data_IF_461346261830
#
_entry.id   IF_461346261830
#
_cell.length_a   1.000
_cell.length_b   1.000
_cell.length_c   1.000
_cell.angle_alpha   90.00
_cell.angle_beta   90.00
_cell.angle_gamma   90.00
#
_symmetry.space_group_name_H-M   'P 1'
#
loop_
_entity.id
_entity.type
_entity.pdbx_description
1 polymer ?
#
# COMPACT_ATOMS: atom_id res chain seq x y z
N UNK A 1 -36.77 0.42 -74.28
CA UNK A 1 -36.05 -0.96 -73.09
C UNK A 1 -34.80 -1.48 -74.13
N UNK A 2 -33.43 -1.34 -73.90
CA UNK A 2 -32.16 -1.62 -74.67
C UNK A 2 -31.04 -1.87 -74.01
N UNK A 3 -30.33 -2.90 -74.13
CA UNK A 3 -29.48 -3.42 -72.90
C UNK A 3 -28.08 -2.39 -73.10
N UNK A 4 -27.73 -2.42 -71.85
CA UNK A 4 -26.42 -1.39 -72.37
C UNK A 4 -24.81 -2.30 -72.83
N UNK A 5 -23.85 -1.71 -72.55
CA UNK A 5 -22.62 -2.55 -73.97
C UNK A 5 -22.02 -3.44 -72.48
N UNK A 6 -21.01 -4.30 -72.95
CA UNK A 6 -20.85 -5.91 -72.21
C UNK A 6 -19.39 -4.76 -71.69
N UNK A 7 -19.22 -5.29 -70.59
CA UNK A 7 -17.92 -4.91 -69.59
C UNK A 7 -17.26 -6.09 -70.07
N UNK A 8 -15.70 -6.07 -70.17
CA UNK A 8 -14.62 -6.63 -70.37
C UNK A 8 -14.29 -7.35 -69.00
N UNK A 9 -14.12 -8.69 -68.15
CA UNK A 9 -13.84 -9.17 -67.65
C UNK A 9 -12.08 -10.07 -67.86
N UNK A 10 -11.02 -8.94 -67.65
CA UNK A 10 -9.66 -9.44 -67.06
C UNK A 10 -9.84 -10.98 -66.46
N UNK A 11 -8.85 -10.84 -67.04
CA UNK A 11 -8.09 -12.65 -66.78
C UNK A 11 -7.91 -12.69 -65.24
N UNK A 12 -8.39 -13.89 -64.38
CA UNK A 12 -8.45 -14.14 -62.65
C UNK A 12 -7.16 -14.63 -62.72
N UNK A 13 -6.01 -14.24 -61.79
CA UNK A 13 -5.38 -14.95 -61.44
C UNK A 13 -5.22 -15.73 -60.30
N UNK A 14 -4.29 -17.32 -60.43
CA UNK A 14 -4.50 -18.22 -59.53
C UNK A 14 -4.46 -17.56 -58.19
N UNK A 15 -5.04 -18.57 -57.09
CA UNK A 15 -5.24 -18.26 -55.81
C UNK A 15 -4.05 -19.21 -55.36
N UNK A 16 -2.76 -18.81 -54.77
CA UNK A 16 -1.75 -19.40 -53.79
C UNK A 16 -2.13 -20.70 -52.97
N UNK A 17 -2.12 -21.74 -52.98
CA UNK A 17 -2.58 -22.64 -51.75
C UNK A 17 -1.94 -22.36 -50.59
N UNK A 18 -2.88 -22.83 -49.42
CA UNK A 18 -2.80 -22.05 -47.59
C UNK A 18 -2.01 -22.92 -47.50
N UNK A 19 -0.75 -22.71 -46.79
CA UNK A 19 -0.09 -23.32 -45.74
C UNK A 19 -0.49 -23.29 -45.01
N UNK A 20 -0.67 -24.27 -43.64
CA UNK A 20 -0.82 -24.58 -42.43
C UNK A 20 1.08 -24.12 -41.49
N UNK A 21 1.47 -23.53 -40.50
CA UNK A 21 2.06 -23.67 -39.93
C UNK A 21 2.11 -24.89 -38.73
N UNK A 22 3.10 -25.94 -39.33
CA UNK A 22 3.35 -27.30 -38.52
C UNK A 22 3.60 -27.19 -37.03
N UNK A 23 3.19 -27.44 -36.02
CA UNK A 23 3.37 -27.54 -34.69
C UNK A 23 4.93 -28.40 -34.33
N UNK A 24 6.10 -27.87 -34.02
CA UNK A 24 7.54 -28.43 -33.75
C UNK A 24 6.99 -29.73 -32.91
N UNK A 25 8.21 -30.44 -32.75
CA UNK A 25 7.78 -32.03 -31.76
C UNK A 25 8.06 -31.18 -30.16
N UNK A 26 7.54 -32.05 -29.58
CA UNK A 26 7.94 -31.68 -28.01
C UNK A 26 9.28 -31.92 -27.50
N UNK A 27 10.33 -30.81 -27.44
CA UNK A 27 11.57 -30.80 -26.86
C UNK A 27 11.44 -31.11 -25.97
N UNK A 28 12.32 -31.71 -25.24
CA UNK A 28 12.30 -32.15 -23.56
C UNK A 28 12.86 -30.72 -22.88
N UNK A 29 12.19 -30.46 -22.18
CA UNK A 29 12.31 -29.40 -21.75
C UNK A 29 13.32 -29.46 -20.49
N UNK A 30 14.17 -28.28 -20.11
CA UNK A 30 15.11 -28.54 -19.05
C UNK A 30 15.20 -29.10 -17.82
N UNK A 31 15.86 -29.78 -17.38
CA UNK A 31 15.82 -31.06 -16.03
C UNK A 31 15.04 -30.12 -15.19
N UNK A 32 14.57 -30.23 -14.38
CA UNK A 32 13.62 -29.91 -13.29
C UNK A 32 14.64 -29.78 -11.87
N UNK A 33 14.59 -28.50 -11.77
CA UNK A 33 15.48 -27.59 -10.51
C UNK A 33 14.81 -28.65 -9.31
N UNK A 34 16.18 -29.42 -8.75
CA UNK A 34 15.67 -30.31 -7.48
C UNK A 34 15.58 -29.32 -6.75
N UNK A 35 13.91 -29.98 -6.35
CA UNK A 35 13.82 -28.23 -4.99
C UNK A 35 14.17 -29.15 -3.98
N UNK A 36 15.03 -28.33 -2.84
CA UNK A 36 16.09 -28.35 -1.67
C UNK A 36 14.87 -28.43 -0.92
N UNK A 37 13.27 -28.24 -1.33
CA UNK A 37 12.30 -27.94 -0.04
C UNK A 37 12.11 -29.52 0.92
N UNK A 38 12.05 -30.83 0.32
CA UNK A 38 12.18 -31.95 1.66
C UNK A 38 13.29 -31.57 2.75
N UNK A 39 14.87 -31.03 2.04
CA UNK A 39 16.36 -30.50 2.93
C UNK A 39 15.73 -29.25 3.48
N UNK A 40 15.17 -28.48 3.34
CA UNK A 40 14.56 -27.56 4.01
C UNK A 40 14.07 -27.43 4.86
N UNK A 41 12.49 -28.35 4.81
CA UNK A 41 11.72 -29.32 5.89
C UNK A 41 12.69 -29.92 6.96
N UNK A 42 13.07 -30.79 6.51
CA UNK A 42 13.88 -32.18 6.90
C UNK A 42 14.93 -31.02 8.04
N UNK A 43 15.79 -29.80 7.33
CA UNK A 43 16.55 -29.11 8.78
C UNK A 43 15.83 -27.95 9.49
N UNK A 44 14.24 -27.30 9.30
CA UNK A 44 12.97 -26.81 10.16
C UNK A 44 13.21 -27.37 11.00
N UNK A 45 12.36 -29.36 10.51
CA UNK A 45 11.88 -29.97 11.78
C UNK A 45 13.15 -30.76 12.85
N UNK A 46 14.24 -30.73 12.08
CA UNK A 46 15.51 -31.37 12.81
C UNK A 46 15.89 -29.87 13.76
N UNK A 47 15.79 -28.69 13.53
CA UNK A 47 16.12 -27.54 14.16
C UNK A 47 15.09 -27.39 15.64
N UNK A 48 13.67 -27.55 15.08
CA UNK A 48 12.49 -27.38 16.16
C UNK A 48 12.98 -28.65 16.86
N UNK A 49 13.14 -29.96 16.46
CA UNK A 49 12.99 -31.16 17.93
C UNK A 49 14.23 -30.87 18.01
N UNK A 50 15.81 -30.33 17.97
CA UNK A 50 17.06 -30.01 18.42
C UNK A 50 16.73 -28.85 19.96
N UNK A 51 16.00 -28.21 19.34
CA UNK A 51 15.59 -26.54 20.28
C UNK A 51 13.90 -27.25 21.10
N UNK A 52 13.48 -28.35 20.94
CA UNK A 52 12.40 -28.85 21.59
C UNK A 52 13.46 -29.59 22.64
N UNK A 53 14.18 -30.62 22.07
CA UNK A 53 14.76 -32.17 22.59
C UNK A 53 15.64 -31.80 23.37
N UNK A 54 16.66 -30.83 23.25
CA UNK A 54 17.03 -30.27 24.53
C UNK A 54 16.08 -30.17 26.00
N UNK A 55 15.15 -29.39 25.66
CA UNK A 55 14.38 -29.60 26.85
C UNK A 55 13.51 -31.00 26.96
N UNK A 56 13.77 -32.00 26.60
CA UNK A 56 13.03 -33.03 27.46
C UNK A 56 14.35 -34.13 27.74
N UNK A 57 15.23 -33.86 27.54
CA UNK A 57 16.53 -33.96 28.05
C UNK A 57 16.46 -33.97 29.98
N UNK A 58 16.38 -32.43 29.85
CA UNK A 58 16.39 -31.64 30.97
C UNK A 58 15.06 -31.87 31.63
N UNK A 59 13.86 -32.05 31.27
CA UNK A 59 12.74 -32.40 32.16
C UNK A 59 12.66 -33.85 32.58
N UNK A 60 13.45 -35.08 31.93
CA UNK A 60 13.08 -36.32 32.64
C UNK A 60 14.19 -36.49 33.75
N UNK A 61 15.53 -35.54 33.68
CA UNK A 61 16.42 -35.72 34.94
C UNK A 61 15.63 -34.73 36.02
N UNK A 62 15.07 -33.99 35.97
CA UNK A 62 14.55 -32.77 36.43
C UNK A 62 12.95 -33.48 37.50
N UNK A 63 12.49 -34.57 37.09
CA UNK A 63 11.17 -35.57 37.08
C UNK A 63 11.11 -36.51 38.36
N UNK A 64 12.57 -36.69 39.45
CA UNK A 64 12.40 -37.31 40.20
C UNK A 64 12.75 -37.07 41.30
N UNK A 65 12.32 -35.52 41.57
CA UNK A 65 12.44 -35.33 43.24
C UNK A 65 11.12 -34.36 43.38
N UNK A 66 10.08 -35.16 44.07
CA UNK A 66 8.90 -34.70 43.71
C UNK A 66 8.67 -33.41 44.96
N UNK A 67 7.93 -32.51 43.97
CA UNK A 67 7.30 -30.98 44.61
C UNK A 67 6.55 -30.76 43.79
N UNK A 68 5.11 -30.77 44.47
CA UNK A 68 3.75 -29.29 44.09
C UNK A 68 4.73 -28.05 43.68
N UNK A 69 4.95 -28.15 42.10
CA UNK A 69 5.04 -26.82 41.71
C UNK A 69 3.88 -26.79 40.36
N UNK A 70 2.88 -25.92 40.93
CA UNK A 70 2.32 -25.20 39.54
C UNK A 70 3.31 -24.41 38.64
N UNK A 71 3.01 -25.37 37.52
CA UNK A 71 3.29 -24.74 36.18
C UNK A 71 2.08 -23.54 36.19
N UNK A 72 2.88 -22.68 35.97
CA UNK A 72 1.67 -21.02 35.37
C UNK A 72 1.97 -21.56 34.10
N UNK A 73 0.62 -21.54 33.21
CA UNK A 73 0.85 -21.76 31.70
C UNK A 73 1.52 -19.89 31.32
N UNK A 74 2.30 -20.09 30.26
CA UNK A 74 2.86 -18.88 29.60
C UNK A 74 1.29 -18.01 29.63
N UNK A 75 0.81 -16.99 30.67
CA UNK A 75 0.26 -16.14 30.25
C UNK A 75 0.79 -15.45 29.31
N UNK A 76 0.04 -15.26 28.36
CA UNK A 76 0.11 -14.64 26.91
C UNK A 76 -0.23 -13.24 27.49
N UNK A 77 1.03 -12.27 27.33
CA UNK A 77 0.63 -10.91 27.95
C UNK A 77 0.32 -10.11 27.26
N UNK A 78 -0.94 -9.59 27.30
CA UNK A 78 -1.58 -9.22 26.38
C UNK A 78 -0.96 -7.91 26.06
N UNK A 79 -0.83 -7.33 24.32
CA UNK A 79 -0.04 -6.47 23.91
C UNK A 79 -0.28 -5.21 24.00
N UNK A 80 0.13 -4.62 24.81
CA UNK A 80 -0.15 -2.81 25.72
C UNK A 80 0.06 -1.93 24.91
N UNK A 81 0.27 -1.05 24.14
CA UNK A 81 0.53 0.15 23.74
C UNK A 81 -0.34 1.37 23.44
N UNK A 82 -0.20 2.47 23.07
CA UNK A 82 -0.83 4.09 23.07
C UNK A 82 -2.91 3.84 22.59
N UNK A 83 -3.42 4.38 23.16
CA UNK A 83 -4.57 4.35 22.82
C UNK A 83 -5.09 5.16 21.72
N UNK A 84 -5.78 4.59 20.46
CA UNK A 84 -6.05 5.36 19.37
C UNK A 84 -6.34 6.86 19.57
N UNK A 85 -5.87 7.33 18.70
CA UNK A 85 -5.77 9.00 18.78
C UNK A 85 -7.56 9.26 18.58
N UNK A 86 -7.28 9.30 17.22
CA UNK A 86 -8.84 9.38 16.41
C UNK A 86 -9.50 8.23 16.12
N UNK A 87 -10.91 8.75 16.03
CA UNK A 87 -12.12 7.74 15.84
C UNK A 87 -12.97 8.22 14.51
N UNK A 88 -12.19 9.13 14.05
CA UNK A 88 -12.77 9.77 12.42
C UNK A 88 -11.80 10.44 11.45
N UNK A 89 -11.90 10.25 10.53
CA UNK A 89 -11.15 11.09 9.74
C UNK A 89 -11.51 12.51 9.27
N UNK A 90 -11.25 14.03 9.38
CA UNK A 90 -11.64 15.00 8.78
C UNK A 90 -12.15 15.14 7.69
N UNK A 91 -13.37 15.80 7.27
CA UNK A 91 -14.08 16.10 5.87
C UNK A 91 -13.01 16.81 5.36
N UNK A 92 -13.14 16.55 3.44
CA UNK A 92 -12.66 17.14 2.61
C UNK A 92 -12.55 19.04 2.91
N UNK A 93 -13.90 19.40 2.82
CA UNK A 93 -14.11 20.73 3.17
C UNK A 93 -13.32 21.26 3.98
N UNK A 94 -12.87 20.81 5.51
CA UNK A 94 -12.25 21.19 6.59
C UNK A 94 -10.62 21.48 5.60
N UNK A 95 -10.08 20.20 5.01
CA UNK A 95 -8.80 20.17 4.75
C UNK A 95 -8.90 21.31 3.68
N UNK A 96 -9.83 21.44 2.96
CA UNK A 96 -10.08 22.83 1.44
C UNK A 96 -10.04 24.16 1.81
N UNK A 97 -10.62 24.33 3.04
CA UNK A 97 -10.84 25.51 3.84
C UNK A 97 -9.35 26.38 3.90
N UNK A 98 -7.96 25.48 4.45
CA UNK A 98 -6.72 25.67 4.58
C UNK A 98 -6.05 25.93 3.53
N UNK A 99 -6.38 25.43 2.58
CA UNK A 99 -5.32 25.73 1.38
C UNK A 99 -6.04 27.26 0.60
N UNK A 100 -5.32 27.94 -0.07
CA UNK A 100 -5.81 28.82 -0.65
C UNK A 100 -5.25 28.76 -2.55
N UNK A 101 -6.56 28.85 -3.18
CA UNK A 101 -6.52 28.56 -4.70
C UNK A 101 -6.39 27.54 -4.69
N UNK A 102 -7.09 25.96 -4.22
CA UNK A 102 -7.48 25.19 -5.02
C UNK A 102 -8.52 24.48 -6.07
N UNK A 103 -8.22 24.26 -6.88
CA UNK A 103 -9.78 23.93 -7.51
C UNK A 103 -10.84 23.44 -6.95
N UNK A 104 -11.78 23.31 -7.50
CA UNK A 104 -13.56 22.96 -7.27
C UNK A 104 -13.01 21.66 -6.73
N UNK A 105 -13.64 21.29 -4.89
CA UNK A 105 -13.86 19.82 -4.96
C UNK A 105 -14.95 19.61 -5.09
N UNK A 106 -14.25 17.96 -5.58
CA UNK A 106 -15.37 16.82 -6.25
C UNK A 106 -15.76 16.07 -4.77
N UNK A 107 -17.10 15.47 -5.23
CA UNK A 107 -18.34 15.38 -4.51
C UNK A 107 -17.28 13.69 -3.75
N UNK A 108 -17.33 14.55 -2.58
CA UNK A 108 -16.33 13.21 -1.84
C UNK A 108 -17.01 12.01 -1.38
N UNK A 109 -16.68 10.89 -1.46
CA UNK A 109 -17.31 9.78 -0.78
C UNK A 109 -17.50 9.51 0.49
N UNK A 110 -17.13 10.09 1.34
CA UNK A 110 -16.84 9.94 2.55
C UNK A 110 -16.15 9.03 3.19
N UNK A 111 -16.11 8.19 4.53
CA UNK A 111 -15.23 7.06 4.66
C UNK A 111 -16.02 5.74 4.30
N UNK A 112 -14.69 4.89 3.75
CA UNK A 112 -15.37 4.16 3.39
C UNK A 112 -14.37 2.68 3.38
N UNK A 113 -14.71 1.65 3.93
CA UNK A 113 -14.10 0.11 4.56
C UNK A 113 -12.76 -0.19 3.30
N UNK A 114 -11.48 0.03 4.10
CA UNK A 114 -10.32 -0.34 3.06
C UNK A 114 -9.61 -2.03 3.57
N UNK A 115 -9.42 -2.67 2.91
CA UNK A 115 -8.60 -3.71 2.73
C UNK A 115 -7.24 -3.70 3.73
N UNK A 116 -7.22 -4.79 4.55
CA UNK A 116 -5.83 -5.10 5.09
C UNK A 116 -5.60 -6.35 5.39
N UNK A 117 -4.25 -6.91 5.22
CA UNK A 117 -4.29 -8.43 5.93
C UNK A 117 -3.80 -8.60 7.50
N UNK A 118 -3.62 -7.07 8.25
CA UNK A 118 -3.96 -6.56 9.66
C UNK A 118 -5.28 -6.92 10.48
N UNK A 119 -5.16 -8.63 11.23
CA UNK A 119 -6.53 -8.81 12.11
C UNK A 119 -6.69 -7.95 12.68
N UNK A 120 -6.03 -7.03 13.64
CA UNK A 120 -6.27 -6.62 14.83
C UNK A 120 -6.34 -5.05 14.96
N UNK A 121 -6.93 -4.79 13.17
CA UNK A 121 -7.28 -3.39 13.30
C UNK A 121 -8.54 -3.47 12.24
N UNK A 122 -9.84 -2.23 12.64
CA UNK A 122 -10.50 -1.88 11.26
C UNK A 122 -9.78 -0.98 10.69
N UNK A 123 -10.03 -1.09 9.46
CA UNK A 123 -9.63 0.12 8.53
C UNK A 123 -10.74 0.89 7.54
N UNK A 124 -10.04 2.03 7.87
CA UNK A 124 -10.93 2.55 6.85
C UNK A 124 -10.30 3.40 5.84
N UNK A 125 -10.67 4.62 5.23
CA UNK A 125 -10.14 5.28 4.25
C UNK A 125 -11.37 6.44 3.58
N UNK A 126 -10.62 7.50 3.39
CA UNK A 126 -11.23 8.73 2.78
C UNK A 126 -10.32 9.07 1.78
N UNK A 127 -11.29 9.71 0.98
CA UNK A 127 -10.29 10.38 -0.48
C UNK A 127 -10.83 11.93 -0.83
N UNK A 128 -10.00 12.96 -0.81
CA UNK A 128 -10.61 14.13 -1.01
C UNK A 128 -9.51 14.54 -2.05
N UNK A 129 -10.32 14.80 -3.11
CA UNK A 129 -9.87 15.43 -5.03
C UNK A 129 -10.55 16.83 -5.15
N UNK A 130 -9.58 17.50 -5.52
CA UNK A 130 -9.49 19.12 -6.23
C UNK A 130 -8.92 19.18 -7.34
N UNK A 131 -9.84 19.04 -8.11
CA UNK A 131 -9.36 19.23 -9.43
C UNK A 131 -10.09 19.94 -10.61
N UNK A 132 -9.76 20.61 -11.44
CA UNK A 132 -10.21 21.04 -12.57
C UNK A 132 -9.76 20.98 -14.35
N UNK A 133 -10.01 20.78 -15.28
CA UNK A 133 -9.67 20.26 -16.55
C UNK A 133 -8.93 21.66 -16.67
N UNK A 134 -7.46 21.26 -17.20
CA UNK A 134 -6.23 22.48 -17.11
C UNK A 134 -5.60 22.79 -16.16
N UNK A 135 -5.99 22.45 -14.36
CA UNK A 135 -5.50 23.20 -13.80
C UNK A 135 -4.63 22.61 -12.89
N UNK A 136 -3.66 22.57 -12.23
CA UNK A 136 -3.33 21.80 -11.11
C UNK A 136 -4.34 21.06 -9.76
N UNK A 137 -3.92 20.14 -9.75
CA UNK A 137 -4.47 18.95 -8.95
C UNK A 137 -4.25 19.02 -7.66
N UNK A 138 -5.08 18.93 -6.77
CA UNK A 138 -4.40 18.18 -5.28
C UNK A 138 -5.59 16.50 -5.17
N UNK A 139 -4.34 16.33 -4.73
CA UNK A 139 -5.37 14.02 -3.84
C UNK A 139 -5.04 14.42 -2.63
N UNK A 140 -5.90 14.13 -1.62
CA UNK A 140 -5.78 13.57 -0.63
C UNK A 140 -6.08 12.59 -0.32
N UNK A 141 -5.45 11.16 0.24
CA UNK A 141 -5.94 9.65 0.36
C UNK A 141 -5.74 9.99 1.87
N UNK A 142 -6.62 9.38 2.96
CA UNK A 142 -6.42 9.30 4.22
C UNK A 142 -6.80 7.85 4.38
N UNK A 143 -6.39 7.14 5.65
CA UNK A 143 -6.45 5.78 6.34
C UNK A 143 -7.01 6.26 7.63
N UNK A 144 -7.88 5.89 8.43
CA UNK A 144 -8.15 5.77 10.06
C UNK A 144 -7.46 4.03 10.21
N UNK A 145 -6.73 3.62 11.18
CA UNK A 145 -6.55 2.40 11.58
C UNK A 145 -7.26 2.69 13.50
N UNK A 146 -7.72 1.66 13.09
CA UNK A 146 -8.35 1.29 14.86
C UNK A 146 -7.79 -0.02 14.89
N UNK A 147 -7.56 0.09 16.44
CA UNK A 147 -7.27 -1.67 17.19
C UNK A 147 -8.56 -1.38 17.20
N UNK A 148 -8.62 -2.76 16.50
CA UNK A 148 -10.02 -3.96 17.98
C UNK A 148 -9.94 -3.88 18.86
N UNK A 149 -8.68 -4.16 19.38
CA UNK A 149 -8.46 -4.09 21.07
C UNK A 149 -7.95 -2.81 21.50
N UNK A 150 -8.83 -1.76 22.60
CA UNK A 150 -8.24 -0.54 22.60
C UNK A 150 -6.71 -1.04 23.28
N UNK A 151 -5.78 0.10 23.42
CA UNK A 151 -4.92 0.27 24.37
C UNK A 151 -3.66 -0.87 23.70
N UNK A 152 -3.56 -1.35 22.48
CA UNK A 152 -2.93 -2.24 22.45
C UNK A 152 -1.76 -1.65 20.71
N UNK A 153 -2.27 -0.39 20.54
CA UNK A 153 -1.06 0.45 19.87
C UNK A 153 -1.12 -0.46 18.29
N UNK A 154 -2.37 -1.09 18.06
CA UNK A 154 -2.10 -1.91 16.77
C UNK A 154 -2.62 -0.52 15.72
N UNK A 155 -3.03 0.53 15.91
CA UNK A 155 -3.59 1.44 15.02
C UNK A 155 -2.51 2.61 14.12
N UNK A 156 -2.07 3.19 15.92
CA UNK A 156 -0.89 3.81 15.38
C UNK A 156 0.35 3.21 14.60
N UNK A 157 1.01 2.04 15.11
CA UNK A 157 1.68 0.71 14.81
C UNK A 157 1.20 0.57 13.10
N UNK A 158 0.20 0.76 12.79
CA UNK A 158 -0.27 0.59 11.19
C UNK A 158 0.14 1.60 10.53
N UNK A 159 -0.48 3.19 11.26
CA UNK A 159 -0.36 3.95 10.52
C UNK A 159 1.26 4.48 10.36
N UNK A 160 2.57 4.13 10.95
CA UNK A 160 3.33 4.52 11.14
C UNK A 160 4.25 3.75 10.38
N UNK A 161 3.78 2.75 10.03
CA UNK A 161 4.40 1.51 9.13
C UNK A 161 4.28 1.73 7.55
N UNK A 162 2.99 2.23 7.49
CA UNK A 162 2.33 2.81 6.27
C UNK A 162 3.31 4.67 5.76
N UNK A 163 3.92 5.14 7.06
CA UNK A 163 4.51 6.27 6.56
C UNK A 163 5.94 5.72 6.64
N UNK A 164 6.64 4.86 7.65
CA UNK A 164 7.99 3.79 7.54
C UNK A 164 8.63 3.46 5.71
N UNK A 165 7.63 2.84 5.11
CA UNK A 165 7.43 2.33 3.78
C UNK A 165 7.28 3.13 2.38
N UNK A 166 6.50 4.01 2.48
CA UNK A 166 6.56 5.12 1.64
C UNK A 166 8.20 5.58 1.72
N UNK A 167 8.80 5.93 2.72
CA UNK A 167 9.97 6.38 2.93
C UNK A 167 11.17 5.77 2.35
N UNK A 168 11.12 4.19 2.25
CA UNK A 168 11.86 2.90 2.30
C UNK A 168 12.89 3.69 1.14
N UNK A 169 11.99 4.29 -0.13
CA UNK A 169 13.04 4.12 -1.36
C UNK A 169 13.58 5.80 -1.77
N UNK A 170 14.40 6.10 -0.28
CA UNK A 170 15.29 7.62 -0.31
C UNK A 170 13.92 8.58 -0.12
N UNK A 171 12.99 8.70 0.96
CA UNK A 171 12.22 9.76 0.57
C UNK A 171 12.71 10.82 1.73
N UNK A 172 12.75 12.20 1.28
CA UNK A 172 13.34 13.46 2.62
C UNK A 172 12.16 13.68 3.05
N UNK A 173 12.83 13.39 4.40
CA UNK A 173 12.03 13.35 6.18
C UNK A 173 11.66 15.33 5.82
N UNK A 174 10.74 15.38 6.41
CA UNK A 174 9.71 17.07 6.59
C UNK A 174 10.37 17.16 8.31
N UNK A 175 11.10 17.45 8.49
CA UNK A 175 11.42 17.51 10.19
C UNK A 175 10.50 18.02 11.24
N UNK A 176 9.31 18.89 10.58
CA UNK A 176 8.05 19.27 11.04
C UNK A 176 7.20 19.74 9.93
N UNK A 177 5.76 19.06 10.65
CA UNK A 177 4.83 19.08 9.39
C UNK A 177 3.01 19.58 10.85
N UNK A 178 2.97 20.66 10.82
CA UNK A 178 1.74 20.73 12.16
C UNK A 178 2.02 20.22 13.05
N UNK A 179 1.00 19.31 13.35
CA UNK A 179 0.40 18.38 14.44
C UNK A 179 0.82 16.76 14.03
N UNK A 180 1.34 16.42 12.50
CA UNK A 180 2.05 15.01 12.28
C UNK A 180 2.89 14.49 13.40
N UNK A 181 2.85 13.36 13.39
CA UNK A 181 4.15 12.54 14.13
C UNK A 181 5.11 12.83 13.52
N UNK A 182 5.33 12.05 12.26
CA UNK A 182 6.29 12.32 10.88
C UNK A 182 5.48 12.84 9.64
N UNK A 183 6.22 13.21 8.88
CA UNK A 183 6.08 13.30 7.26
C UNK A 183 7.46 13.67 6.49
N UNK A 184 7.29 13.59 5.30
CA UNK A 184 8.34 13.45 4.12
C UNK A 184 7.77 13.57 2.92
N UNK A 185 8.17 13.99 1.97
CA UNK A 185 8.19 13.65 0.13
C UNK A 185 8.96 12.55 0.31
N UNK A 186 7.90 11.45 -0.14
CA UNK A 186 7.68 9.91 -0.94
C UNK A 186 8.26 9.79 -2.56
N UNK A 187 9.01 9.17 -2.69
CA UNK A 187 9.12 9.22 -3.90
C UNK A 187 7.54 8.53 -4.72
N UNK A 188 7.49 8.79 -6.16
CA UNK A 188 6.38 8.54 -6.62
C UNK A 188 6.99 8.02 -8.24
N UNK A 189 8.23 8.38 -8.65
CA UNK A 189 8.44 8.25 -9.72
C UNK A 189 7.66 8.80 -10.87
N UNK A 190 7.13 10.44 -10.55
CA UNK A 190 6.59 11.28 -11.88
C UNK A 190 7.28 12.31 -11.54
N UNK A 191 7.76 12.85 -12.98
CA UNK A 191 8.38 14.35 -12.71
C UNK A 191 7.16 15.43 -12.68
N UNK A 192 5.78 14.68 -13.04
CA UNK A 192 4.60 15.23 -13.11
C UNK A 192 3.66 15.75 -11.80
N UNK A 193 4.63 14.72 -10.91
CA UNK A 193 3.70 14.95 -9.38
C UNK A 193 4.80 15.04 -8.22
N UNK A 194 4.48 15.39 -7.05
CA UNK A 194 4.94 15.46 -6.09
C UNK A 194 4.16 14.63 -4.68
N UNK A 195 4.29 14.05 -3.77
CA UNK A 195 3.79 13.27 -2.74
C UNK A 195 4.67 13.72 -1.41
N UNK A 196 4.01 13.77 -0.35
CA UNK A 196 3.84 13.90 0.44
C UNK A 196 3.26 12.56 1.44
N UNK A 197 4.17 11.99 2.23
CA UNK A 197 3.24 10.87 3.29
C UNK A 197 3.75 11.33 4.82
N UNK A 198 2.41 11.12 5.35
CA UNK A 198 2.49 12.09 7.47
C UNK A 198 1.98 10.47 7.92
N UNK A 199 1.85 10.40 8.48
CA UNK A 199 1.03 9.48 9.81
C UNK A 199 1.08 10.74 11.04
N UNK A 200 -0.19 10.88 12.03
CA UNK A 200 -0.45 11.27 12.99
C UNK A 200 -1.57 10.48 13.82
N UNK A 201 -0.65 9.99 15.08
CA UNK A 201 -1.35 8.81 15.71
C UNK A 201 -2.13 7.81 14.98
N UNK A 202 -3.22 6.98 15.03
CA UNK A 202 -3.71 6.35 14.05
C UNK A 202 -4.00 6.75 12.90
N UNK A 203 -3.67 7.72 11.91
CA UNK A 203 -4.51 8.12 11.03
C UNK A 203 -3.11 8.50 10.22
N UNK A 204 -3.00 7.72 8.71
CA UNK A 204 -2.13 8.37 7.98
C UNK A 204 -2.41 8.76 6.45
N UNK A 205 -1.30 9.63 6.09
CA UNK A 205 -2.50 10.52 4.74
C UNK A 205 -1.43 10.85 3.71
N UNK A 206 -1.36 9.94 2.35
CA UNK A 206 -1.07 10.46 1.55
C UNK A 206 -1.50 11.96 0.15
N UNK A 207 -0.78 12.99 0.50
CA UNK A 207 -0.69 14.04 -0.55
C UNK A 207 -0.02 13.98 -1.89
N UNK A 208 -1.27 14.01 -2.70
CA UNK A 208 -0.07 14.07 -4.07
C UNK A 208 -0.74 15.73 -4.68
N UNK A 209 0.12 16.30 -5.21
CA UNK A 209 0.35 17.21 -6.06
C UNK A 209 0.45 17.20 -7.69
N UNK A 210 -0.44 17.13 -8.38
CA UNK A 210 -0.35 17.17 -10.33
C UNK A 210 -0.27 18.66 -10.55
N UNK A 211 0.76 18.92 -11.55
CA UNK A 211 0.40 19.64 -12.61
C UNK A 211 -0.98 20.02 -13.56
N UNK A 212 -0.82 20.85 -13.92
CA UNK A 212 -2.20 20.84 -15.40
C UNK A 212 -2.03 19.66 -16.09
N UNK A 213 -0.71 19.29 -16.42
CA UNK A 213 -0.78 17.59 -17.11
C UNK A 213 0.08 16.90 -16.50
N UNK A 214 -0.33 15.50 -15.88
CA UNK A 214 0.31 14.65 -15.04
C UNK A 214 1.54 14.08 -15.39
N UNK A 215 1.52 13.97 -16.85
CA UNK A 215 2.20 13.20 -17.97
C UNK A 215 3.24 14.12 -18.15
N UNK A 216 3.72 15.58 -18.00
CA UNK A 216 4.23 16.32 -18.34
C UNK A 216 5.26 16.71 -17.14
N UNK A 217 6.61 16.80 -17.14
CA UNK A 217 7.74 17.53 -16.15
C UNK A 217 6.76 19.21 -15.28
N UNK A 218 7.07 19.12 -14.33
CA UNK A 218 6.76 20.54 -13.85
C UNK A 218 7.88 20.91 -13.12
N UNK A 219 7.16 22.32 -12.22
CA UNK A 219 8.24 22.54 -11.54
C UNK A 219 8.05 22.30 -9.70
N UNK A 220 9.18 20.99 -9.82
CA UNK A 220 9.67 19.93 -8.33
C UNK A 220 9.38 21.25 -7.21
N UNK A 221 9.84 22.27 -7.44
CA UNK A 221 10.45 22.81 -6.19
C UNK A 221 8.40 23.69 -5.74
N UNK A 222 7.67 24.47 -6.54
CA UNK A 222 6.84 24.82 -6.75
C UNK A 222 5.56 23.60 -6.43
N UNK A 223 5.42 22.57 -7.07
CA UNK A 223 5.06 21.61 -6.34
C UNK A 223 5.10 20.97 -4.91
N UNK A 224 5.97 20.88 -4.61
CA UNK A 224 6.79 20.57 -3.01
C UNK A 224 6.01 21.55 -1.99
N UNK A 225 6.00 22.85 -2.41
CA UNK A 225 5.69 24.02 -1.67
C UNK A 225 4.48 24.13 -1.63
N UNK A 226 3.45 23.46 -2.74
CA UNK A 226 2.30 23.09 -2.63
C UNK A 226 1.57 22.30 -1.89
N UNK A 227 1.91 20.67 -2.34
CA UNK A 227 1.80 19.36 -1.39
C UNK A 227 2.32 19.93 0.31
N UNK A 228 3.26 21.09 0.46
CA UNK A 228 3.44 20.98 1.81
C UNK A 228 2.19 22.17 2.53
N UNK A 229 1.77 22.94 1.20
CA UNK A 229 0.36 23.74 2.28
C UNK A 229 -0.82 22.54 2.23
N UNK A 230 -1.03 21.69 1.30
CA UNK A 230 -2.17 20.61 1.47
C UNK A 230 -1.68 19.96 2.77
N UNK A 231 -0.51 19.43 3.09
CA UNK A 231 -0.13 18.51 3.84
C UNK A 231 -0.22 18.81 5.43
N UNK A 232 -0.16 20.37 5.35
CA UNK A 232 -0.07 20.89 6.91
C UNK A 232 -1.53 20.93 7.12
N UNK A 233 -2.70 21.58 6.12
CA UNK A 233 -3.67 21.67 6.25
C UNK A 233 -4.42 20.33 6.51
N UNK A 234 -4.09 19.45 5.79
CA UNK A 234 -4.57 17.92 6.27
C UNK A 234 -4.21 17.69 7.76
N UNK A 235 -2.67 18.20 8.31
CA UNK A 235 -2.74 18.08 9.20
C UNK A 235 -3.30 18.57 10.91
N UNK A 236 -3.54 19.35 10.39
CA UNK A 236 -4.74 20.51 11.32
C UNK A 236 -5.87 20.01 11.44
N UNK A 237 -6.70 19.45 10.30
CA UNK A 237 -7.89 19.27 10.06
C UNK A 237 -8.24 17.93 11.03
N UNK A 238 -6.69 16.93 10.48
CA UNK A 238 -6.78 15.37 11.54
C UNK A 238 -7.25 15.66 13.40
N UNK A 239 -6.59 16.93 13.79
CA UNK A 239 -6.67 17.22 15.04
C UNK A 239 -5.27 17.22 15.98
#
# INVERSE_FOLDING_TARGET
MQPGPPYHQGPQQPYPPQGYPGYPPPGYGPPPKKSNTGLIIGLVLGAVVLLGGGGVAAFLLLSDDSGSSSSAAPTSSKKAGPPDKYTSMPGCEKIGSGVRNLPPLETPKGEEPASTSNNDIVYTSSSCSWRESGAPSALVTMYLSKSKEPGTGSGEDWAKAGYDNAMRDGGEVIPTLAKATKAGYNDIRSDGQCSIKLYQGNVEAQIIVSGAEPSKPIDQKLCKENALKVAKATSEAIG
#
